data_IF_301691487902
#
_entry.id   IF_301691487902
#
_cell.length_a   1.000
_cell.length_b   1.000
_cell.length_c   1.000
_cell.angle_alpha   90.00
_cell.angle_beta   90.00
_cell.angle_gamma   90.00
#
_symmetry.space_group_name_H-M   'P 1'
#
loop_
_entity.id
_entity.type
_entity.pdbx_description
1 polymer ?
#
# COMPACT_ATOMS: atom_id res chain seq x y z
N UNK A 1 -35.04 0.35 -53.89
CA UNK A 1 -34.20 1.30 -54.55
C UNK A 1 -32.82 1.18 -53.47
N UNK A 2 -32.09 1.05 -54.52
CA UNK A 2 -30.49 0.83 -54.14
C UNK A 2 -29.76 1.76 -54.23
N UNK A 3 -29.04 2.02 -53.18
CA UNK A 3 -28.05 2.90 -52.91
C UNK A 3 -26.49 2.37 -53.21
N UNK A 4 -25.68 2.82 -54.23
CA UNK A 4 -24.45 2.33 -54.47
C UNK A 4 -23.73 2.49 -53.34
N UNK A 5 -22.76 1.57 -53.42
CA UNK A 5 -21.12 1.87 -52.64
C UNK A 5 -20.30 2.71 -53.83
N UNK A 6 -19.50 3.71 -53.56
CA UNK A 6 -18.32 4.23 -54.52
C UNK A 6 -16.68 3.84 -53.69
N UNK A 7 -16.61 2.85 -54.33
CA UNK A 7 -15.12 2.53 -53.32
C UNK A 7 -14.42 2.90 -54.57
N UNK A 8 -12.90 4.01 -53.82
CA UNK A 8 -12.34 4.85 -54.31
C UNK A 8 -11.01 3.83 -54.49
N UNK A 9 -10.32 3.42 -55.34
CA UNK A 9 -9.07 2.73 -55.32
C UNK A 9 -7.78 3.54 -55.31
N UNK A 10 -6.73 2.88 -54.70
CA UNK A 10 -5.29 3.41 -54.00
C UNK A 10 -4.56 3.68 -54.95
N UNK A 11 -5.17 3.78 -56.80
CA UNK A 11 -3.71 3.40 -57.58
C UNK A 11 -3.96 4.39 -58.62
N UNK A 12 -3.86 5.51 -58.32
CA UNK A 12 -3.62 7.05 -59.28
C UNK A 12 -3.22 8.29 -59.15
N UNK A 13 -2.02 7.84 -58.01
CA UNK A 13 -1.40 9.63 -57.73
C UNK A 13 0.21 9.44 -58.50
N UNK A 14 0.64 9.02 -59.59
CA UNK A 14 2.11 8.85 -60.27
C UNK A 14 2.21 8.83 -61.76
N UNK A 15 1.93 10.52 -61.86
CA UNK A 15 2.54 10.86 -63.22
C UNK A 15 2.54 11.97 -63.94
N UNK A 16 3.54 12.93 -63.26
CA UNK A 16 3.64 14.36 -63.32
C UNK A 16 5.46 15.10 -63.91
N UNK A 17 5.99 14.74 -64.82
CA UNK A 17 6.80 15.07 -65.36
C UNK A 17 7.76 15.95 -64.93
N UNK A 18 8.71 16.61 -64.63
CA UNK A 18 10.03 17.62 -64.75
C UNK A 18 9.70 18.78 -65.86
N UNK A 19 10.29 19.72 -65.69
CA UNK A 19 10.93 20.71 -66.29
C UNK A 19 12.09 21.09 -65.54
N UNK A 20 13.51 21.91 -66.12
CA UNK A 20 14.12 22.51 -65.76
C UNK A 20 14.13 23.55 -65.29
N UNK A 21 14.80 24.24 -64.37
CA UNK A 21 15.07 25.73 -64.17
C UNK A 21 16.25 25.56 -63.26
N UNK A 22 17.64 26.05 -63.81
CA UNK A 22 18.18 26.47 -62.96
C UNK A 22 18.60 27.79 -62.14
N UNK A 23 17.90 27.60 -60.83
CA UNK A 23 18.33 28.85 -60.01
C UNK A 23 19.00 28.69 -58.55
N UNK A 24 19.87 28.88 -58.34
CA UNK A 24 20.91 29.12 -57.33
C UNK A 24 20.65 30.01 -56.13
N UNK A 25 19.44 29.30 -55.36
CA UNK A 25 18.91 30.00 -54.41
C UNK A 25 18.97 28.66 -52.78
N UNK A 26 20.23 29.79 -52.61
CA UNK A 26 20.32 29.45 -51.08
C UNK A 26 19.16 29.60 -50.04
N UNK A 27 18.25 28.15 -49.95
CA UNK A 27 17.27 27.91 -48.84
C UNK A 27 18.02 27.59 -47.74
N UNK A 28 17.23 27.98 -46.72
CA UNK A 28 17.70 28.18 -45.31
C UNK A 28 17.14 26.62 -45.33
N UNK A 29 18.13 25.90 -44.65
CA UNK A 29 17.73 24.57 -43.68
C UNK A 29 17.14 24.79 -42.49
N UNK A 30 16.15 25.04 -42.79
CA UNK A 30 15.16 24.69 -41.49
C UNK A 30 15.47 23.43 -40.72
N UNK A 31 16.26 23.35 -39.91
CA UNK A 31 16.07 22.13 -39.15
C UNK A 31 14.88 22.37 -37.97
N UNK A 32 14.23 21.59 -37.88
CA UNK A 32 12.88 21.40 -37.73
C UNK A 32 13.33 20.35 -36.33
N UNK A 33 13.44 21.50 -35.28
CA UNK A 33 13.93 19.96 -34.05
C UNK A 33 12.41 19.29 -33.92
N UNK A 34 12.78 18.14 -34.31
CA UNK A 34 11.82 17.05 -34.50
C UNK A 34 11.72 17.00 -32.93
N UNK A 35 10.93 17.49 -31.83
CA UNK A 35 10.08 17.50 -30.50
C UNK A 35 10.02 15.77 -30.36
N UNK A 36 11.47 15.60 -30.01
CA UNK A 36 10.70 13.76 -29.51
C UNK A 36 9.63 14.03 -28.53
N UNK A 37 8.09 13.30 -29.18
CA UNK A 37 7.66 13.26 -28.35
C UNK A 37 7.66 12.22 -27.27
N UNK A 38 7.56 12.66 -26.05
CA UNK A 38 7.68 11.59 -24.86
C UNK A 38 6.84 10.30 -24.89
N UNK A 39 7.87 9.35 -24.80
CA UNK A 39 7.49 8.01 -24.94
C UNK A 39 6.29 7.99 -24.07
N UNK A 40 4.92 7.06 -24.19
CA UNK A 40 4.15 7.12 -24.35
C UNK A 40 3.65 6.64 -22.42
N UNK A 41 3.09 7.06 -21.87
CA UNK A 41 3.17 6.58 -20.04
C UNK A 41 2.35 4.96 -20.37
N UNK A 42 3.36 4.35 -19.42
CA UNK A 42 2.75 2.68 -19.20
C UNK A 42 1.56 2.76 -18.13
N UNK A 43 0.10 2.24 -18.49
CA UNK A 43 -0.72 2.70 -17.33
C UNK A 43 -0.29 1.16 -16.66
N UNK A 44 -0.89 1.55 -15.22
CA UNK A 44 -0.46 0.64 -14.39
C UNK A 44 -2.46 0.87 -13.11
N UNK A 45 -2.55 -0.28 -12.94
CA UNK A 45 -3.97 -0.22 -12.04
C UNK A 45 -3.20 -0.59 -10.49
N UNK A 46 -3.02 0.14 -9.91
CA UNK A 46 -2.94 0.24 -8.31
C UNK A 46 -4.09 0.04 -7.31
N UNK A 47 -4.33 -1.24 -6.64
CA UNK A 47 -5.37 -0.69 -5.46
C UNK A 47 -5.36 -0.48 -4.62
N UNK A 48 -5.87 0.38 -3.47
CA UNK A 48 -5.64 0.80 -2.49
C UNK A 48 -6.91 0.97 -1.37
N UNK A 49 -6.43 1.19 -0.16
CA UNK A 49 -7.93 1.73 0.91
C UNK A 49 -7.70 3.29 0.55
N UNK A 50 -8.59 3.87 -0.26
CA UNK A 50 -8.40 5.31 -0.21
C UNK A 50 -8.67 5.94 0.78
N UNK A 51 -8.90 5.31 1.89
CA UNK A 51 -9.71 6.05 3.30
C UNK A 51 -8.26 5.66 4.11
N UNK A 52 -7.53 5.34 3.99
CA UNK A 52 -6.44 4.83 4.89
C UNK A 52 -5.60 5.44 4.81
N UNK A 53 -5.46 6.04 5.75
CA UNK A 53 -4.53 7.62 6.12
C UNK A 53 -2.86 7.06 6.16
N UNK A 54 -2.06 5.49 6.21
CA UNK A 54 -1.53 5.31 6.19
C UNK A 54 -1.03 4.69 4.39
N UNK A 55 -1.66 5.08 3.63
CA UNK A 55 -1.85 4.98 1.76
C UNK A 55 -1.81 5.87 1.13
N UNK A 56 -1.95 7.35 2.24
CA UNK A 56 -1.77 8.47 1.41
C UNK A 56 -0.70 8.74 0.37
N UNK A 57 0.49 8.25 0.49
CA UNK A 57 1.76 8.19 -0.11
C UNK A 57 1.34 8.28 -1.83
N UNK A 58 0.11 7.06 -2.06
CA UNK A 58 -0.58 6.63 -3.50
C UNK A 58 -1.34 8.56 -3.80
N UNK A 59 -1.52 8.66 -2.94
CA UNK A 59 -2.53 9.95 -3.45
C UNK A 59 -1.26 11.23 -4.16
N UNK A 60 -0.27 10.90 -2.90
CA UNK A 60 1.06 12.09 -2.99
C UNK A 60 1.52 11.68 -4.67
N UNK A 61 2.00 10.46 -4.58
CA UNK A 61 2.68 10.19 -6.22
C UNK A 61 1.99 10.60 -7.12
N UNK A 62 0.05 10.49 -6.71
CA UNK A 62 -0.35 10.97 -8.13
C UNK A 62 -0.11 12.54 -8.28
N UNK A 63 -0.46 13.08 -7.06
CA UNK A 63 -0.34 14.68 -7.12
C UNK A 63 1.13 15.53 -7.58
N UNK A 64 1.93 14.83 -6.79
CA UNK A 64 3.20 15.42 -7.16
C UNK A 64 4.08 14.79 -8.45
N UNK A 65 3.36 14.04 -8.97
CA UNK A 65 3.71 13.01 -10.13
C UNK A 65 5.15 12.02 -10.04
N UNK A 66 5.22 11.61 -9.16
CA UNK A 66 6.20 10.65 -9.06
C UNK A 66 6.37 9.68 -9.97
N UNK A 67 4.94 8.92 -10.08
CA UNK A 67 4.53 7.66 -11.09
C UNK A 67 4.85 8.50 -12.34
N UNK A 68 5.12 9.27 -13.02
CA UNK A 68 5.01 9.69 -14.23
C UNK A 68 6.07 10.51 -14.30
N UNK A 69 7.58 10.84 -13.09
CA UNK A 69 8.54 10.93 -13.29
C UNK A 69 9.10 9.52 -13.92
N UNK A 70 8.63 8.36 -13.40
CA UNK A 70 9.14 6.89 -13.72
C UNK A 70 8.42 6.28 -15.15
N UNK A 71 7.82 7.21 -15.76
CA UNK A 71 6.84 6.90 -17.25
C UNK A 71 5.72 5.86 -17.19
N UNK A 72 4.75 6.27 -15.78
CA UNK A 72 4.04 5.52 -15.30
C UNK A 72 2.65 6.35 -15.46
N UNK A 73 1.45 6.00 -16.04
CA UNK A 73 0.19 6.94 -15.66
C UNK A 73 -0.77 5.47 -14.78
N UNK A 74 -0.50 6.01 -13.61
CA UNK A 74 -1.35 4.97 -12.45
C UNK A 74 -2.45 5.06 -12.92
N UNK A 75 -3.45 4.23 -12.37
CA UNK A 75 -4.72 4.14 -12.34
C UNK A 75 -5.11 3.62 -10.90
N UNK A 76 -5.30 4.28 -9.49
CA UNK A 76 -5.78 4.06 -8.36
C UNK A 76 -7.26 3.51 -8.41
N UNK A 77 -7.32 1.95 -7.86
CA UNK A 77 -8.45 1.42 -7.48
C UNK A 77 -8.92 1.15 -5.98
N UNK A 78 -9.75 1.74 -5.67
CA UNK A 78 -10.05 1.74 -4.36
C UNK A 78 -11.07 0.20 -3.82
N UNK A 79 -10.11 -0.42 -2.62
CA UNK A 79 -10.50 -1.39 -2.54
C UNK A 79 -10.32 -1.59 -0.98
N UNK A 80 -11.75 -1.55 -0.70
CA UNK A 80 -12.15 -1.59 0.67
C UNK A 80 -13.04 -2.83 1.12
N UNK A 81 -12.40 -4.09 0.40
CA UNK A 81 -13.23 -5.19 1.02
C UNK A 81 -11.98 -6.21 1.44
N UNK A 82 -12.47 -7.12 2.15
CA UNK A 82 -11.30 -8.16 2.70
C UNK A 82 -9.94 -8.31 2.01
N UNK A 83 -8.92 -8.79 2.53
CA UNK A 83 -7.54 -8.86 2.08
C UNK A 83 -7.34 -9.66 1.09
N UNK A 84 -8.43 -11.00 1.31
CA UNK A 84 -8.03 -12.23 0.46
C UNK A 84 -9.05 -11.51 -1.01
N UNK A 85 -9.45 -10.68 -0.85
CA UNK A 85 -9.81 -10.60 -2.17
C UNK A 85 -8.70 -9.26 -3.32
N UNK A 86 -8.17 -8.43 -2.60
CA UNK A 86 -7.36 -7.76 -2.72
C UNK A 86 -5.85 -8.17 -3.81
N UNK A 87 -5.49 -9.55 -2.85
CA UNK A 87 -4.59 -10.58 -3.25
C UNK A 87 -4.91 -11.16 -4.48
N UNK A 88 -6.34 -11.33 -4.31
CA UNK A 88 -6.95 -12.99 -5.86
C UNK A 88 -6.99 -11.18 -6.88
N UNK A 89 -7.53 -9.81 -6.35
CA UNK A 89 -7.43 -9.42 -7.74
C UNK A 89 -6.29 -8.91 -8.37
N UNK A 90 -5.14 -8.80 -7.65
CA UNK A 90 -3.82 -8.73 -8.14
C UNK A 90 -3.32 -10.07 -8.44
N UNK A 91 -3.59 -11.08 -7.92
CA UNK A 91 -2.86 -12.69 -8.66
C UNK A 91 -3.80 -12.95 -10.15
N UNK A 92 -4.81 -12.69 -9.99
CA UNK A 92 -5.46 -12.29 -11.54
C UNK A 92 -5.47 -11.61 -12.74
N UNK A 93 -4.72 -10.34 -12.85
CA UNK A 93 -4.70 -9.31 -12.96
C UNK A 93 -5.59 -8.17 -13.16
N UNK A 94 -6.44 -7.82 -12.23
CA UNK A 94 -7.59 -7.02 -12.34
C UNK A 94 -6.96 -5.95 -11.38
N UNK A 95 -5.39 -5.88 -10.42
CA UNK A 95 -5.04 -4.92 -10.85
C UNK A 95 -3.56 -5.54 -10.70
N UNK A 96 -2.24 -4.48 -10.92
CA UNK A 96 -1.74 -4.97 -11.21
C UNK A 96 -0.40 -5.20 -9.78
N UNK A 97 -0.98 -4.13 -9.06
CA UNK A 97 -0.69 -4.26 -7.99
C UNK A 97 -1.53 -3.43 -6.07
N UNK A 98 -1.27 -3.28 -5.33
CA UNK A 98 -1.65 -2.92 -4.61
C UNK A 98 -0.97 -2.55 -2.67
N UNK A 99 -1.57 -1.72 -2.33
CA UNK A 99 -0.58 -1.97 -0.73
C UNK A 99 -1.58 -2.26 0.45
N UNK A 100 -0.99 -3.37 1.25
CA UNK A 100 -2.19 -3.59 2.45
C UNK A 100 -0.86 -3.85 3.57
N UNK A 101 -1.70 -4.41 4.73
CA UNK A 101 -0.80 -4.75 5.95
C UNK A 101 -0.05 -5.94 6.02
N UNK A 102 1.42 -5.85 6.04
CA UNK A 102 2.16 -7.14 5.75
C UNK A 102 1.51 -8.27 6.39
N UNK A 103 0.96 -9.04 7.75
CA UNK A 103 0.21 -9.89 8.40
C UNK A 103 -0.91 -10.04 7.55
N UNK A 104 -1.51 -9.53 6.76
CA UNK A 104 -2.51 -9.91 5.78
C UNK A 104 -2.01 -10.70 4.49
N UNK A 105 -1.07 -10.41 3.80
CA UNK A 105 -0.83 -10.93 3.19
C UNK A 105 0.09 -12.21 2.90
N UNK A 106 0.75 -12.67 4.31
CA UNK A 106 1.55 -14.09 3.88
C UNK A 106 0.80 -15.28 4.29
N UNK A 107 -0.10 -15.38 4.44
CA UNK A 107 -0.99 -16.55 4.61
C UNK A 107 -1.69 -16.76 3.14
N UNK A 108 -2.42 -15.61 2.74
CA UNK A 108 -2.49 -15.44 1.16
C UNK A 108 -0.94 -16.52 0.20
N UNK A 109 0.15 -15.81 0.42
CA UNK A 109 1.13 -15.97 -0.13
C UNK A 109 1.65 -17.38 0.36
N UNK A 110 1.60 -18.13 1.55
CA UNK A 110 1.94 -19.44 1.64
C UNK A 110 1.18 -20.29 0.79
N UNK A 111 -0.33 -19.85 0.61
CA UNK A 111 -1.55 -20.88 -0.47
C UNK A 111 -0.95 -20.62 -1.90
N UNK A 112 0.54 -19.54 -1.99
CA UNK A 112 0.47 -20.05 -3.71
C UNK A 112 -0.23 -18.56 -4.47
N UNK A 113 -0.83 -18.05 -3.75
CA UNK A 113 -0.78 -16.40 -4.16
C UNK A 113 0.48 -15.95 -5.41
N UNK A 114 0.66 -15.64 -6.45
CA UNK A 114 1.21 -14.69 -7.50
C UNK A 114 1.39 -13.34 -7.35
N UNK A 115 1.67 -13.09 -6.10
CA UNK A 115 2.22 -11.58 -6.18
C UNK A 115 3.85 -11.90 -4.89
N UNK A 116 4.62 -10.62 -5.68
CA UNK A 116 5.53 -10.77 -4.75
C UNK A 116 5.74 -8.85 -4.13
N UNK A 117 5.96 -8.96 -2.79
CA UNK A 117 6.47 -7.93 -1.82
C UNK A 117 8.03 -7.13 -2.22
N UNK A 118 7.48 -5.77 -2.56
CA UNK A 118 8.50 -5.25 -3.29
C UNK A 118 9.17 -3.72 -2.57
N UNK A 119 8.36 -3.05 -1.50
CA UNK A 119 8.46 -1.94 -0.59
C UNK A 119 7.66 -2.21 0.80
N UNK A 120 8.10 -2.56 1.72
CA UNK A 120 7.76 -1.34 2.71
C UNK A 120 7.14 -0.44 3.13
N UNK A 121 6.36 0.35 3.32
CA UNK A 121 5.82 1.40 3.42
C UNK A 121 5.55 2.44 4.48
N UNK A 122 5.23 1.65 5.20
CA UNK A 122 5.60 2.69 6.49
C UNK A 122 5.67 1.16 8.24
N UNK A 123 5.93 2.12 9.21
CA UNK A 123 5.79 1.35 10.43
C UNK A 123 4.98 0.77 11.45
N UNK A 124 3.81 1.63 11.04
CA UNK A 124 2.77 1.72 12.11
C UNK A 124 1.29 2.00 11.81
N UNK A 125 -0.35 1.62 12.13
CA UNK A 125 -1.03 2.38 12.33
C UNK A 125 -2.43 1.67 12.82
N UNK A 126 -1.87 0.95 13.86
CA UNK A 126 -2.95 -0.25 14.90
C UNK A 126 -3.06 0.34 15.94
N UNK A 127 -3.96 0.06 16.70
CA UNK A 127 -4.33 0.39 18.08
C UNK A 127 -5.46 -0.42 18.88
N UNK A 128 -4.84 -0.56 19.61
CA UNK A 128 -5.90 -1.21 21.01
C UNK A 128 -6.26 -0.22 22.17
N UNK A 129 -7.62 0.31 22.03
CA UNK A 129 -8.56 0.69 22.69
C UNK A 129 -9.02 0.51 23.47
N UNK A 130 -9.56 1.31 24.73
CA UNK A 130 -10.25 1.13 25.56
C UNK A 130 -10.90 2.32 26.53
N UNK A 131 -12.16 2.45 27.06
CA UNK A 131 -12.34 2.78 28.06
C UNK A 131 -11.21 3.36 29.60
N UNK A 132 -11.29 4.48 29.59
CA UNK A 132 -10.14 4.81 30.83
C UNK A 132 -10.64 4.10 32.47
N UNK A 133 -11.49 3.89 32.29
CA UNK A 133 -12.33 3.22 33.69
C UNK A 133 -12.41 1.49 33.58
N UNK A 134 -12.24 0.86 32.38
CA UNK A 134 -12.24 -0.52 31.84
C UNK A 134 -11.02 -2.03 32.66
N UNK A 135 -10.47 -0.91 33.34
CA UNK A 135 -9.07 -1.77 34.06
C UNK A 135 -8.16 -2.48 33.06
N UNK A 136 -8.32 -2.42 31.85
CA UNK A 136 -7.54 -2.72 30.89
C UNK A 136 -6.03 -1.83 30.73
N UNK A 137 -5.17 -2.29 30.76
CA UNK A 137 -3.91 -1.30 30.55
C UNK A 137 -3.01 -1.94 29.89
N UNK A 138 -2.80 -3.42 29.46
CA UNK A 138 -1.85 -4.00 29.00
C UNK A 138 -2.84 -4.96 27.77
N UNK A 139 -1.97 -5.95 26.71
CA UNK A 139 -2.26 -6.82 26.31
C UNK A 139 -2.93 -7.59 27.51
N UNK A 140 -2.31 -8.40 28.26
CA UNK A 140 -2.36 -9.17 29.00
C UNK A 140 -3.82 -9.31 29.66
N UNK A 141 -4.40 -7.95 29.93
CA UNK A 141 -5.67 -7.97 30.94
C UNK A 141 -6.58 -7.75 29.84
N UNK A 142 -6.68 -8.27 28.26
CA UNK A 142 -7.66 -9.06 27.47
C UNK A 142 -7.99 -10.33 27.73
N UNK A 143 -7.41 -11.31 28.65
CA UNK A 143 -7.54 -12.39 29.19
C UNK A 143 -9.00 -12.04 29.79
N UNK A 144 -10.09 -13.31 29.15
CA UNK A 144 -11.78 -13.20 29.64
C UNK A 144 -12.47 -11.42 29.21
N UNK A 145 -11.95 -11.52 28.15
CA UNK A 145 -12.49 -9.74 27.81
C UNK A 145 -12.96 -10.05 26.37
N UNK A 146 -13.64 -9.24 25.81
CA UNK A 146 -14.62 -9.18 24.43
C UNK A 146 -13.58 -8.22 23.96
N UNK A 147 -12.99 -8.25 22.51
CA UNK A 147 -12.27 -7.15 21.54
C UNK A 147 -13.00 -7.22 20.43
N UNK A 148 -13.40 -5.94 20.24
CA UNK A 148 -14.02 -5.52 18.92
C UNK A 148 -12.73 -5.92 17.23
N UNK A 149 -12.96 -6.67 16.44
CA UNK A 149 -12.25 -6.55 15.18
C UNK A 149 -13.02 -6.64 14.05
N UNK A 150 -12.62 -6.13 12.65
CA UNK A 150 -13.13 -6.08 11.11
C UNK A 150 -13.48 -7.38 10.97
N UNK A 151 -12.92 -8.01 11.06
CA UNK A 151 -13.28 -9.53 10.74
C UNK A 151 -12.04 -10.36 11.71
N UNK A 152 -11.88 -12.03 11.47
CA UNK A 152 -11.62 -13.09 12.43
C UNK A 152 -10.20 -13.24 11.94
N UNK A 153 -9.26 -12.69 10.57
CA UNK A 153 -8.59 -12.70 10.14
C UNK A 153 -7.49 -11.72 9.58
N UNK A 154 -8.04 -10.73 10.21
CA UNK A 154 -7.69 -9.24 10.44
C UNK A 154 -6.37 -9.31 11.00
N UNK A 155 -5.47 -8.75 9.94
CA UNK A 155 -4.45 -8.01 10.83
C UNK A 155 -3.71 -7.27 11.71
N UNK A 156 -5.31 -6.90 12.32
CA UNK A 156 -5.20 -6.14 13.45
C UNK A 156 -5.33 -6.82 14.57
N UNK A 157 -6.51 -7.79 14.52
CA UNK A 157 -6.39 -9.12 15.21
C UNK A 157 -5.28 -9.59 15.18
N UNK A 158 -4.33 -10.21 14.04
CA UNK A 158 -3.35 -11.61 14.56
C UNK A 158 -2.43 -10.73 15.24
N UNK A 159 -1.65 -8.54 15.09
CA UNK A 159 -0.71 -8.33 15.78
C UNK A 159 -1.22 -8.37 17.18
N UNK A 160 -2.28 -8.83 17.48
CA UNK A 160 -2.58 -8.07 19.11
C UNK A 160 -2.89 -9.75 19.75
N UNK A 161 -3.27 -10.76 19.01
CA UNK A 161 -3.33 -12.51 19.22
C UNK A 161 -1.46 -12.44 19.62
N UNK A 162 -0.73 -12.15 18.15
CA UNK A 162 0.96 -12.06 18.81
C UNK A 162 1.47 -11.36 19.86
N UNK A 163 1.10 -10.48 20.54
CA UNK A 163 1.51 -9.82 21.68
C UNK A 163 1.07 -10.70 22.59
N UNK A 164 0.18 -11.30 22.51
CA UNK A 164 -0.58 -12.57 23.96
C UNK A 164 0.04 -13.65 23.76
N UNK A 165 0.45 -14.35 22.53
CA UNK A 165 1.02 -15.60 22.44
C UNK A 165 3.08 -15.23 22.63
N UNK A 166 3.44 -14.01 22.45
CA UNK A 166 4.86 -13.87 23.13
C UNK A 166 4.92 -13.32 24.63
N UNK A 167 3.52 -13.68 25.55
CA UNK A 167 3.48 -14.03 27.03
C UNK A 167 3.10 -15.00 27.67
N UNK A 168 2.81 -16.19 26.22
CA UNK A 168 2.24 -17.49 26.91
C UNK A 168 0.52 -17.37 26.75
N UNK A 169 0.09 -16.61 26.38
CA UNK A 169 -1.21 -16.64 26.40
C UNK A 169 -1.95 -17.21 25.25
N UNK A 170 -2.69 -18.26 24.94
CA UNK A 170 -3.64 -18.65 24.22
C UNK A 170 -4.43 -17.43 23.31
N UNK A 171 -4.45 -16.57 22.19
CA UNK A 171 -5.54 -15.91 22.15
C UNK A 171 -6.99 -16.35 21.86
N UNK A 172 -6.86 -17.31 21.24
CA UNK A 172 -8.26 -18.12 20.77
C UNK A 172 -9.14 -18.65 21.83
N UNK A 173 -8.02 -18.85 23.03
CA UNK A 173 -9.17 -19.63 24.53
C UNK A 173 -8.84 -18.14 25.45
N UNK A 174 -8.58 -17.38 25.36
CA UNK A 174 -8.22 -16.05 26.23
C UNK A 174 -9.08 -15.12 26.19
N UNK A 175 -9.40 -14.83 24.67
CA UNK A 175 -10.08 -13.32 24.26
C UNK A 175 -11.36 -14.09 23.53
N UNK A 176 -12.31 -13.31 23.69
CA UNK A 176 -13.00 -13.06 22.80
C UNK A 176 -13.24 -12.46 21.70
N UNK A 177 -12.66 -12.70 20.78
CA UNK A 177 -12.56 -11.84 19.41
C UNK A 177 -13.48 -11.83 19.00
N UNK A 178 -14.67 -10.45 18.91
CA UNK A 178 -16.03 -10.62 18.33
C UNK A 178 -16.02 -9.90 16.79
N UNK A 179 -16.68 -9.97 15.94
CA UNK A 179 -16.63 -9.48 14.53
C UNK A 179 -17.65 -8.21 14.31
N UNK A 180 -17.69 -7.11 13.72
CA UNK A 180 -18.45 -5.77 14.07
C UNK A 180 -17.66 -4.95 12.61
N UNK A 181 -18.49 -4.39 11.95
CA UNK A 181 -18.18 -3.55 11.34
C UNK A 181 -17.29 -2.27 11.54
N UNK A 182 -16.20 -1.68 11.22
CA UNK A 182 -15.96 -0.71 11.85
C UNK A 182 -16.42 0.88 12.46
N UNK A 183 -17.61 1.30 11.60
CA UNK A 183 -18.52 1.83 12.28
C UNK A 183 -19.69 1.39 13.42
N UNK A 184 -19.49 0.35 13.58
CA UNK A 184 -20.42 -0.24 14.95
C UNK A 184 -19.43 -0.29 16.24
N UNK A 185 -18.45 0.20 15.89
CA UNK A 185 -17.39 -0.26 16.82
C UNK A 185 -17.30 0.85 18.35
N UNK A 186 -17.68 1.73 18.03
CA UNK A 186 -18.00 2.80 19.48
C UNK A 186 -19.38 2.53 19.65
N UNK A 187 -20.46 1.99 19.00
CA UNK A 187 -21.51 1.48 19.57
C UNK A 187 -21.68 0.02 20.59
N UNK A 188 -20.99 -0.39 20.18
CA UNK A 188 -20.48 -2.27 20.19
C UNK A 188 -19.47 -1.76 21.71
N UNK A 189 -19.28 -0.93 22.02
CA UNK A 189 -18.33 -0.20 23.32
C UNK A 189 -19.50 0.40 24.32
N UNK A 190 -19.99 0.92 23.85
CA UNK A 190 -21.15 1.81 24.71
C UNK A 190 -22.16 1.15 25.00
N UNK A 191 -22.86 0.12 24.79
CA UNK A 191 -23.38 -1.07 25.07
C UNK A 191 -22.77 -2.17 25.84
N UNK A 192 -21.33 -2.19 25.98
CA UNK A 192 -20.70 -2.95 27.31
C UNK A 192 -20.42 -4.69 26.14
N UNK A 193 -21.17 -4.22 24.91
CA UNK A 193 -20.62 -5.97 24.25
C UNK A 193 -18.89 -6.24 24.03
N UNK A 194 -18.74 -5.32 23.98
CA UNK A 194 -17.00 -5.42 24.25
C UNK A 194 -16.64 -4.46 24.82
N UNK A 195 -15.00 -5.01 25.35
CA UNK A 195 -14.35 -3.52 26.38
C UNK A 195 -12.44 -3.39 26.20
N UNK A 196 -12.67 -3.54 25.05
CA UNK A 196 -11.75 -2.96 23.79
C UNK A 196 -11.82 -3.34 22.65
N UNK A 197 -11.56 -2.17 21.37
CA UNK A 197 -10.99 -2.05 20.34
C UNK A 197 -9.62 -2.46 19.41
N UNK A 198 -9.86 -3.08 18.65
CA UNK A 198 -8.54 -3.48 17.97
C UNK A 198 -9.24 -2.94 16.54
N UNK A 199 -8.57 -1.96 16.03
CA UNK A 199 -8.21 -0.67 15.06
C UNK A 199 -7.12 -0.54 14.48
N UNK A 200 -7.38 0.84 13.32
CA UNK A 200 -6.18 1.21 12.46
C UNK A 200 -6.86 2.84 12.62
N UNK A 201 -5.90 3.46 11.97
CA UNK A 201 -6.31 5.19 11.60
C UNK A 201 -6.63 4.40 10.09
N UNK A 202 -7.90 5.71 9.51
CA UNK A 202 -7.97 6.69 10.88
C UNK A 202 -9.25 6.33 11.92
N UNK A 203 -9.70 5.29 11.71
CA UNK A 203 -10.86 4.83 12.58
C UNK A 203 -10.68 5.50 14.48
N UNK A 204 -9.70 4.74 14.66
CA UNK A 204 -8.40 4.82 15.96
C UNK A 204 -8.62 5.88 16.49
N UNK A 205 -7.96 7.00 15.81
CA UNK A 205 -7.81 8.11 15.91
C UNK A 205 -8.85 8.88 16.72
N UNK A 206 -10.40 8.64 15.48
CA UNK A 206 -10.89 9.12 15.89
C UNK A 206 -12.15 9.39 16.80
N UNK A 207 -12.21 7.30 17.48
CA UNK A 207 -13.04 6.72 17.80
C UNK A 207 -12.15 7.11 19.46
N UNK A 208 -10.64 7.31 19.14
CA UNK A 208 -10.36 7.85 20.47
C UNK A 208 -10.76 9.15 21.01
N UNK A 209 -10.98 10.15 20.01
CA UNK A 209 -11.33 11.25 20.63
C UNK A 209 -12.71 11.76 20.77
N UNK A 210 -13.18 10.56 20.04
CA UNK A 210 -14.59 11.01 20.19
C UNK A 210 -15.68 10.78 21.00
N UNK A 211 -14.40 9.35 21.89
CA UNK A 211 -15.62 8.52 23.00
C UNK A 211 -14.59 8.66 24.60
N UNK A 212 -13.15 9.61 24.11
CA UNK A 212 -12.33 9.54 25.43
C UNK A 212 -11.72 8.31 25.67
N UNK A 213 -11.41 7.24 24.73
CA UNK A 213 -10.75 6.21 24.43
C UNK A 213 -9.07 6.40 25.13
N UNK A 214 -8.66 5.58 25.90
CA UNK A 214 -7.12 5.51 26.27
C UNK A 214 -6.23 4.43 25.06
N UNK A 215 -5.29 4.41 24.77
CA UNK A 215 -4.39 3.21 23.75
C UNK A 215 -3.74 2.80 24.72
N UNK A 216 -3.75 1.25 24.39
CA UNK A 216 -3.57 0.57 25.62
C UNK A 216 -2.11 -0.31 24.89
N UNK A 217 -2.02 0.00 23.53
CA UNK A 217 -0.91 -0.99 22.75
C UNK A 217 -1.14 -0.50 21.78
N UNK A 218 -0.19 -0.81 20.70
CA UNK A 218 -0.05 0.00 18.89
C UNK A 218 1.23 -0.64 18.47
N UNK A 219 1.13 -0.43 17.18
CA UNK A 219 2.66 -0.94 16.48
C UNK A 219 3.23 0.07 16.02
N UNK A 220 2.88 1.36 16.70
CA UNK A 220 4.13 2.66 16.48
C UNK A 220 5.41 3.01 17.29
N UNK A 221 4.68 1.71 17.93
CA UNK A 221 6.50 2.31 19.28
C UNK A 221 6.67 0.92 19.19
N UNK A 222 7.91 0.86 20.33
CA UNK A 222 9.04 -0.47 20.31
C UNK A 222 9.52 -0.95 19.48
N UNK A 223 9.40 -2.64 19.63
CA UNK A 223 10.53 -3.22 18.12
C UNK A 223 9.38 -3.28 17.03
N UNK A 224 7.99 -2.98 16.68
CA UNK A 224 7.32 -2.59 15.60
C UNK A 224 7.42 -1.80 15.14
N UNK A 225 7.68 0.20 15.43
CA UNK A 225 7.82 1.18 14.63
C UNK A 225 9.15 0.91 13.79
N UNK A 226 9.96 -0.26 14.12
CA UNK A 226 10.97 -0.36 13.20
C UNK A 226 10.91 -1.68 12.01
N UNK A 227 9.25 -2.20 11.94
CA UNK A 227 9.49 -3.18 11.26
C UNK A 227 7.92 -2.50 10.51
N UNK A 228 8.08 -2.95 9.11
CA UNK A 228 6.95 -2.57 8.25
C UNK A 228 5.54 -3.30 8.22
N UNK A 229 4.56 -1.88 8.65
CA UNK A 229 3.27 -2.58 8.78
C UNK A 229 2.15 -2.73 7.44
N UNK A 230 2.62 -1.98 6.37
CA UNK A 230 1.93 -1.47 5.07
C UNK A 230 2.95 -2.55 4.08
N UNK A 231 2.78 -2.87 3.12
CA UNK A 231 3.89 -3.49 1.75
C UNK A 231 3.06 -3.01 0.64
N UNK A 232 3.71 -2.56 -0.24
CA UNK A 232 3.59 -3.13 -1.87
C UNK A 232 3.66 -4.34 -2.15
N UNK A 233 2.27 -4.73 -2.34
CA UNK A 233 2.77 -6.34 -3.75
C UNK A 233 2.19 -5.83 -5.15
N UNK A 234 2.94 -6.51 -5.68
CA UNK A 234 2.71 -6.57 -7.28
C UNK A 234 2.79 -7.84 -7.91
N UNK A 235 2.30 -7.97 -8.51
CA UNK A 235 1.67 -9.15 -9.22
C UNK A 235 2.78 -9.97 -9.55
N UNK A 236 3.32 -11.40 -9.42
CA UNK A 236 4.23 -12.16 -9.38
C UNK A 236 4.80 -11.82 -11.44
N UNK A 237 3.51 -12.35 -12.14
CA UNK A 237 4.24 -12.32 -13.56
C UNK A 237 4.63 -10.77 -13.70
N UNK A 238 4.12 -9.64 -13.64
CA UNK A 238 4.84 -8.63 -13.76
C UNK A 238 5.98 -8.32 -13.44
N UNK A 239 6.32 -8.60 -12.13
CA UNK A 239 7.69 -8.51 -11.74
C UNK A 239 8.52 -9.03 -12.08
N UNK A 240 8.30 -10.66 -12.68
CA UNK A 240 9.46 -11.55 -13.59
C UNK A 240 9.37 -11.60 -14.91
N UNK A 241 8.17 -10.42 -15.72
CA UNK A 241 8.17 -10.29 -17.07
C UNK A 241 8.55 -8.93 -18.15
N UNK A 242 8.40 -7.99 -16.52
CA UNK A 242 8.59 -6.46 -16.50
C UNK A 242 9.19 -5.99 -15.49
N UNK A 243 10.05 -6.49 -15.57
CA UNK A 243 10.98 -6.08 -13.93
C UNK A 243 11.34 -4.54 -13.89
N UNK A 244 11.38 -3.97 -14.70
CA UNK A 244 11.74 -2.56 -15.34
C UNK A 244 10.13 -1.77 -14.60
N UNK A 245 9.55 -2.11 -15.29
CA UNK A 245 8.20 -1.73 -15.19
C UNK A 245 7.82 -1.72 -13.08
N UNK A 246 8.07 -3.17 -12.54
CA UNK A 246 8.47 -3.15 -10.95
C UNK A 246 8.75 -2.80 -10.31
N UNK A 247 10.24 -2.23 -10.76
CA UNK A 247 11.11 -1.19 -10.30
C UNK A 247 10.89 0.14 -10.53
N UNK A 248 10.17 0.39 -11.47
CA UNK A 248 9.51 2.14 -11.33
C UNK A 248 8.64 2.32 -10.61
N UNK A 249 7.75 1.16 -10.15
CA UNK A 249 6.34 1.44 -9.72
C UNK A 249 6.45 1.77 -7.80
N UNK A 250 7.81 0.53 -7.53
CA UNK A 250 8.35 0.50 -6.72
C UNK A 250 8.86 1.56 -6.09
N UNK A 251 9.90 2.45 -6.84
CA UNK A 251 10.81 3.31 -6.57
C UNK A 251 9.70 4.73 -6.20
N UNK A 252 8.54 4.72 -7.21
CA UNK A 252 7.56 5.92 -7.55
C UNK A 252 7.24 5.90 -5.81
N UNK A 253 7.05 4.87 -5.38
CA UNK A 253 6.43 4.46 -3.84
C UNK A 253 7.31 4.74 -2.44
N UNK A 254 8.64 5.26 -3.18
CA UNK A 254 9.77 5.16 -2.06
C UNK A 254 10.11 6.58 -2.04
N UNK A 255 9.63 6.92 -3.07
CA UNK A 255 10.05 8.46 -3.24
C UNK A 255 9.03 9.44 -2.76
N UNK A 256 7.33 9.15 -2.93
CA UNK A 256 5.89 9.26 -2.01
C UNK A 256 6.29 8.73 -0.60
N UNK A 257 6.87 8.07 -0.52
CA UNK A 257 7.27 7.62 1.52
C UNK A 257 7.60 9.07 2.11
N UNK A 258 9.05 8.62 1.20
CA UNK A 258 9.83 9.76 1.50
C UNK A 258 9.13 11.41 1.83
N UNK A 259 8.66 11.94 0.88
CA UNK A 259 7.95 13.12 0.76
C UNK A 259 6.88 13.21 1.27
N UNK A 260 5.98 12.37 2.07
CA UNK A 260 5.16 12.03 2.60
C UNK A 260 5.88 12.52 4.19
N UNK A 261 6.39 11.35 4.66
CA UNK A 261 7.23 11.90 5.83
C UNK A 261 7.98 13.48 6.03
N UNK A 262 8.45 13.75 4.88
CA UNK A 262 9.21 15.30 4.84
C UNK A 262 7.83 16.17 4.86
N UNK A 263 6.79 15.54 4.42
CA UNK A 263 5.83 17.12 4.13
C UNK A 263 4.60 16.59 4.39
N UNK A 264 4.80 16.19 6.12
CA UNK A 264 2.75 15.93 6.46
C UNK A 264 1.96 16.51 6.65
N UNK A 265 2.04 17.90 6.36
CA UNK A 265 0.85 18.86 7.03
C UNK A 265 0.31 19.19 4.77
N UNK A 266 1.34 18.97 4.23
CA UNK A 266 0.51 19.04 2.56
C UNK A 266 0.43 17.98 2.43
N UNK A 267 0.76 16.93 2.98
CA UNK A 267 0.21 15.67 2.42
C UNK A 267 -1.33 15.05 3.07
N UNK A 268 -1.57 15.83 4.40
CA UNK A 268 -2.74 15.79 5.01
C UNK A 268 -3.54 16.59 3.81
N UNK A 269 -3.30 17.48 3.33
CA UNK A 269 -3.93 18.21 2.33
C UNK A 269 -4.32 17.93 1.29
N UNK A 270 -3.26 17.30 0.12
CA UNK A 270 -3.53 15.90 -0.93
C UNK A 270 -4.17 15.05 -0.38
N UNK A 271 -4.60 14.56 0.44
CA UNK A 271 -5.13 13.08 1.17
C UNK A 271 -6.37 13.77 1.66
N UNK A 272 -7.19 14.69 2.13
CA UNK A 272 -8.18 14.89 2.61
C UNK A 272 -9.47 14.76 1.52
N UNK A 273 -9.13 14.98 0.40
CA UNK A 273 -10.32 14.61 -0.90
C UNK A 273 -10.75 13.01 -0.41
N UNK A 274 -10.56 12.01 0.10
CA UNK A 274 -10.26 10.99 0.22
C UNK A 274 -10.70 10.44 1.22
N UNK A 275 -10.72 11.24 2.44
CA UNK A 275 -11.06 10.58 3.79
C UNK A 275 -12.93 11.40 3.87
N UNK A 276 -13.92 10.59 5.15
CA UNK A 276 -15.21 11.42 5.31
C UNK A 276 -14.33 12.83 5.70
N UNK A 277 -15.48 13.87 4.92
CA UNK A 277 -15.21 15.38 5.23
C UNK A 277 -15.39 15.94 6.84
N UNK A 278 -15.98 14.81 7.62
CA UNK A 278 -16.10 14.96 9.09
C UNK A 278 -13.96 14.98 9.46
N UNK A 279 -13.34 14.35 8.96
CA UNK A 279 -12.32 14.47 9.30
C UNK A 279 -11.04 15.87 9.18
N UNK A 280 -10.68 16.24 10.57
CA UNK A 280 -10.18 17.49 9.65
C UNK A 280 -8.61 17.31 9.09
N UNK A 281 -8.20 18.28 8.37
CA UNK A 281 -7.33 18.55 8.07
C UNK A 281 -5.61 17.84 8.57
N UNK A 282 -6.22 18.87 9.97
CA UNK A 282 -5.19 18.58 11.27
C UNK A 282 -5.09 17.47 11.96
N UNK A 283 -5.97 16.57 11.94
CA UNK A 283 -6.31 15.43 12.31
C UNK A 283 -5.25 14.38 11.62
N UNK A 284 -5.63 14.37 10.19
CA UNK A 284 -4.78 13.65 9.26
C UNK A 284 -3.16 14.21 9.52
N UNK A 285 -2.83 15.13 8.91
CA UNK A 285 -1.05 15.55 9.68
C UNK A 285 -0.97 15.38 10.80
N UNK A 286 -1.87 15.11 12.28
CA UNK A 286 -1.07 14.53 13.03
C UNK A 286 -1.47 13.18 13.35
N UNK A 287 -1.45 12.33 12.45
CA UNK A 287 -1.81 10.90 12.30
C UNK A 287 -0.53 10.56 11.98
N UNK A 288 -0.38 11.64 10.26
CA UNK A 288 0.94 11.55 9.49
C UNK A 288 2.18 11.33 10.78
N UNK A 289 2.16 12.61 11.43
CA UNK A 289 3.28 12.52 12.25
C UNK A 289 3.81 11.54 13.62
N UNK A 290 2.71 10.88 13.58
CA UNK A 290 3.31 9.55 14.43
C UNK A 290 3.38 8.20 13.77
N UNK A 291 2.98 8.21 12.44
CA UNK A 291 2.89 7.28 11.36
C UNK A 291 4.51 7.59 10.94
N UNK A 292 5.52 6.35 11.07
CA UNK A 292 6.70 6.41 10.88
C UNK A 292 7.03 5.57 9.20
N UNK A 293 6.36 6.90 8.40
CA UNK A 293 6.47 7.17 7.02
C UNK A 293 7.81 7.02 6.43
N UNK A 294 8.65 7.58 7.39
CA UNK A 294 10.42 7.16 7.15
C UNK A 294 10.95 5.67 6.65
N UNK A 295 9.94 4.85 7.37
CA UNK A 295 10.57 3.44 7.59
C UNK A 295 9.87 3.02 6.21
N UNK A 296 10.93 2.90 5.29
CA UNK A 296 10.24 2.27 3.98
C UNK A 296 11.69 1.20 3.43
N UNK A 297 11.15 -0.14 3.92
CA UNK A 297 12.15 -1.29 3.70
C UNK A 297 12.46 -1.42 2.63
N UNK A 298 13.21 -2.04 1.76
CA UNK A 298 13.25 -2.84 0.37
C UNK A 298 14.75 -3.86 0.24
N UNK A 299 14.37 -4.75 -0.56
CA UNK A 299 15.35 -5.73 -0.71
C UNK A 299 15.85 -6.84 0.93
N UNK A 300 17.10 -7.03 0.98
CA UNK A 300 17.20 -7.82 2.70
C UNK A 300 16.55 -7.50 3.73
N UNK A 301 16.36 -5.96 3.94
CA UNK A 301 15.52 -5.24 5.15
C UNK A 301 14.78 -5.64 5.24
N UNK A 302 13.41 -6.00 4.14
CA UNK A 302 12.71 -6.53 3.90
C UNK A 302 12.14 -7.77 3.97
N UNK A 303 13.16 -8.80 3.93
CA UNK A 303 13.19 -9.89 3.70
C UNK A 303 13.48 -10.09 5.30
N UNK A 304 13.86 -9.90 5.79
CA UNK A 304 14.23 -10.12 7.56
C UNK A 304 12.74 -9.34 8.00
N UNK A 305 12.35 -8.81 7.60
CA UNK A 305 10.69 -8.02 8.33
C UNK A 305 9.94 -9.16 8.02
N UNK A 306 9.96 -9.40 6.76
CA UNK A 306 8.57 -10.41 6.19
C UNK A 306 8.93 -11.60 7.14
N UNK A 307 10.35 -11.85 7.53
CA UNK A 307 10.96 -13.33 8.14
C UNK A 307 10.54 -13.34 9.78
N UNK A 308 10.59 -12.44 10.31
CA UNK A 308 10.31 -12.01 11.38
C UNK A 308 8.23 -12.19 11.62
N UNK A 309 7.49 -11.43 10.73
CA UNK A 309 6.11 -11.45 10.52
C UNK A 309 5.58 -13.19 10.59
N UNK A 310 6.37 -13.58 9.28
CA UNK A 310 6.23 -15.58 9.45
C UNK A 310 6.66 -16.54 10.71
N UNK A 311 7.40 -15.50 11.26
CA UNK A 311 7.92 -16.59 12.76
C UNK A 311 6.72 -16.02 13.57
N UNK A 312 6.25 -14.99 13.65
CA UNK A 312 5.16 -14.70 14.64
C UNK A 312 4.04 -15.32 14.23
N UNK A 313 3.60 -15.40 13.24
CA UNK A 313 2.25 -15.71 12.75
C UNK A 313 2.44 -17.14 12.60
N UNK A 314 3.07 -17.92 13.00
CA UNK A 314 3.52 -19.49 13.58
C UNK A 314 2.85 -19.41 14.66
N UNK A 315 3.63 -18.83 15.29
CA UNK A 315 2.87 -18.30 17.03
C UNK A 315 1.18 -18.51 17.37
N UNK A 316 0.70 -18.14 16.63
CA UNK A 316 -0.71 -18.27 16.50
C UNK A 316 -1.26 -18.64 15.58
N UNK A 317 -0.92 -19.64 15.04
CA UNK A 317 -1.23 -21.10 14.00
C UNK A 317 -1.52 -20.52 12.36
N UNK A 318 -1.40 -19.23 12.33
CA UNK A 318 -1.51 -18.77 11.01
C UNK A 318 -0.66 -19.04 9.65
N UNK A 319 0.69 -19.09 10.24
CA UNK A 319 1.74 -19.56 9.03
C UNK A 319 1.48 -21.16 9.82
N UNK A 320 1.84 -22.10 8.72
CA UNK A 320 2.50 -23.74 9.47
C UNK A 320 3.92 -23.48 10.02
N UNK A 321 3.78 -24.69 11.21
CA UNK A 321 4.87 -24.39 11.98
C UNK A 321 6.33 -24.96 10.78
N UNK A 322 5.87 -25.74 9.91
CA UNK A 322 6.97 -26.11 9.21
C UNK A 322 7.61 -25.13 8.12
N UNK A 323 6.97 -24.38 7.47
CA UNK A 323 7.17 -23.05 6.74
C UNK A 323 8.88 -22.69 7.27
N UNK A 324 9.63 -22.22 6.33
CA UNK A 324 10.84 -22.00 6.45
C UNK A 324 11.10 -20.36 6.24
N UNK A 325 10.66 -19.92 7.29
CA UNK A 325 10.72 -17.87 7.64
C UNK A 325 11.63 -17.29 6.32
N UNK A 326 12.86 -17.70 6.50
CA UNK A 326 13.47 -17.51 5.53
C UNK A 326 13.55 -17.82 4.33
N UNK A 327 13.72 -19.06 3.83
CA UNK A 327 13.01 -19.26 2.36
C UNK A 327 11.88 -18.45 1.82
N UNK A 328 10.45 -18.32 2.80
CA UNK A 328 9.56 -17.33 2.51
C UNK A 328 10.00 -16.40 1.86
N UNK A 329 10.22 -15.43 2.71
CA UNK A 329 10.91 -13.99 2.65
C UNK A 329 11.69 -14.03 1.01
N UNK A 330 12.64 -14.59 1.15
CA UNK A 330 13.67 -14.51 -0.18
C UNK A 330 12.91 -15.14 -1.29
N UNK A 331 11.55 -15.82 -1.29
CA UNK A 331 10.81 -16.42 -2.37
C UNK A 331 10.07 -15.55 -3.05
N UNK A 332 9.44 -14.35 -2.07
CA UNK A 332 8.59 -13.14 -2.09
C UNK A 332 8.81 -12.10 -2.28
N UNK A 333 10.16 -11.83 -1.50
CA UNK A 333 10.51 -10.26 -1.78
C UNK A 333 12.04 -10.70 -2.84
N UNK A 334 11.70 -9.95 -4.16
CA UNK A 334 12.59 -9.88 -5.04
C UNK A 334 13.74 -8.63 -4.57
N UNK A 335 14.89 -8.52 -5.37
CA UNK A 335 15.94 -7.58 -5.44
C UNK A 335 15.28 -6.44 -6.75
N UNK A 336 14.31 -5.84 -6.19
CA UNK A 336 13.70 -4.60 -7.36
C UNK A 336 14.57 -3.32 -6.93
N UNK A 337 15.13 -3.35 -6.00
CA UNK A 337 15.66 -2.02 -5.52
C UNK A 337 16.97 -2.11 -4.42
N UNK A 338 18.11 -0.91 -4.55
CA UNK A 338 18.88 -1.47 -3.80
C UNK A 338 18.54 -1.08 -2.39
N UNK A 339 19.28 -1.76 -1.23
CA UNK A 339 18.44 -1.36 0.11
C UNK A 339 18.54 -0.08 0.75
N UNK A 340 17.34 0.24 1.24
CA UNK A 340 17.27 1.45 2.20
C UNK A 340 18.13 1.79 3.08
N UNK A 341 18.94 3.04 2.51
CA UNK A 341 20.18 3.89 3.07
C UNK A 341 21.29 4.32 2.24
N UNK A 342 21.12 3.15 0.92
CA UNK A 342 21.71 3.91 0.10
C UNK A 342 21.71 4.49 -0.93
N UNK A 343 20.48 5.43 -0.75
CA UNK A 343 20.99 6.56 -1.06
C UNK A 343 21.88 7.56 -1.69
N UNK A 344 22.58 7.07 -2.30
CA UNK A 344 23.20 8.10 -3.12
C UNK A 344 22.74 9.25 -4.20
N UNK A 345 23.13 10.51 -3.58
CA UNK A 345 22.59 11.52 -3.66
C UNK A 345 23.39 11.79 -5.56
N UNK A 346 22.25 10.97 -6.30
CA UNK A 346 23.13 11.06 -7.87
C UNK A 346 22.79 12.79 -8.08
N UNK A 347 23.50 13.44 -7.71
CA UNK A 347 23.88 14.57 -8.49
C UNK A 347 23.55 14.57 -10.28
N UNK A 348 22.26 15.38 -10.42
CA UNK A 348 21.88 15.59 -11.74
C UNK A 348 23.24 16.84 -11.70
N UNK A 349 23.88 16.34 -13.38
CA UNK A 349 25.02 17.02 -13.78
C UNK A 349 24.11 17.54 -15.36
#
# INVERSE_FOLDING_TARGET
>A
MALHSLSLSRRTVLRGLATLGAGIGLSPVFTGSVLAEDPPLKTIKLAWGQTAVCQSPISVALKQGFFKKYGLNVEPVNFSGPTDALLQAIATGQADGGIGMALRWLKPLEQGFDVDLTVGTHGGCMRLLTPENSGIRSVKDLVGKSVAVTDQASPIRNFFAIQLAKQGIDPDKAVNWLQYPADLFGEALRKGEVQALATDDPQGWLLKQQHGLVEVDNNLNGEYAHLTCCVLGLRGSLVRDDPKTAQAISQAIVDAQQWTADHPDETAKIFQPFVPGSVPVESIAAMLKEHTHSHHSTGAQLRNEVAVYVNELKKINVIRPDTDAQQFADHYVPDLLPESGQHHHMKMS
#
